data_IF_331504067719
#
_entry.id   IF_331504067719
#
_cell.length_a   1.000
_cell.length_b   1.000
_cell.length_c   1.000
_cell.angle_alpha   90.00
_cell.angle_beta   90.00
_cell.angle_gamma   90.00
#
_symmetry.space_group_name_H-M   'P 1'
#
loop_
_entity.id
_entity.type
_entity.pdbx_description
1 polymer ?
#
# COMPACT_ATOMS: atom_id res chain seq x y z
N UNK A 1 -21.88 35.26 85.99
CA UNK A 1 -22.52 34.61 84.76
C UNK A 1 -22.10 34.77 83.53
N UNK A 2 -21.08 33.26 83.01
CA UNK A 2 -20.08 33.06 82.31
C UNK A 2 -21.09 32.46 80.83
N UNK A 3 -20.41 33.63 80.21
CA UNK A 3 -20.87 33.52 78.42
C UNK A 3 -19.98 32.28 77.76
N UNK A 4 -20.51 31.37 77.53
CA UNK A 4 -20.02 30.06 76.78
C UNK A 4 -19.02 30.46 75.56
N UNK A 5 -17.89 30.55 75.30
CA UNK A 5 -17.16 30.27 74.40
C UNK A 5 -16.53 29.37 73.89
N UNK A 6 -17.98 28.69 73.12
CA UNK A 6 -17.97 27.48 72.34
C UNK A 6 -18.48 28.05 70.96
N UNK A 7 -19.22 29.20 70.33
CA UNK A 7 -18.90 29.58 69.09
C UNK A 7 -18.51 30.64 67.99
N UNK A 8 -17.31 30.89 68.39
CA UNK A 8 -16.53 31.91 68.11
C UNK A 8 -15.14 30.82 67.52
N UNK A 9 -14.88 30.28 68.04
CA UNK A 9 -14.05 29.27 67.28
C UNK A 9 -14.65 28.40 66.07
N UNK A 10 -15.41 28.09 65.54
CA UNK A 10 -16.21 27.64 64.31
C UNK A 10 -16.33 28.18 63.40
N UNK A 11 -16.30 29.42 63.18
CA UNK A 11 -16.29 30.43 62.02
C UNK A 11 -15.04 30.94 61.69
N UNK A 12 -13.69 30.94 62.42
CA UNK A 12 -12.12 31.19 62.45
C UNK A 12 -11.84 29.94 61.31
N UNK A 13 -12.43 28.93 61.61
CA UNK A 13 -11.79 27.71 60.51
C UNK A 13 -12.19 27.69 59.33
N UNK A 14 -13.51 28.18 59.30
CA UNK A 14 -13.96 28.43 58.05
C UNK A 14 -13.76 29.34 56.86
N UNK A 15 -13.11 30.25 57.24
CA UNK A 15 -12.23 31.43 56.92
C UNK A 15 -11.04 31.05 56.23
N UNK A 16 -10.36 30.09 56.30
CA UNK A 16 -8.68 29.52 55.75
C UNK A 16 -8.81 28.47 54.72
N UNK A 17 -10.24 28.16 54.24
CA UNK A 17 -10.04 27.23 53.25
C UNK A 17 -10.22 27.60 51.19
N UNK A 18 -10.05 28.76 51.40
CA UNK A 18 -10.08 29.29 50.19
C UNK A 18 -9.19 30.66 50.17
N UNK A 19 -7.74 29.49 49.67
CA UNK A 19 -7.44 29.84 48.28
C UNK A 19 -6.67 28.48 48.28
N UNK A 20 -6.89 26.99 48.07
CA UNK A 20 -6.52 26.01 47.22
C UNK A 20 -7.24 25.37 46.39
N UNK A 21 -8.02 25.78 46.32
CA UNK A 21 -9.70 24.97 45.37
C UNK A 21 -8.82 25.82 44.07
N UNK A 22 -8.65 26.73 43.60
CA UNK A 22 -8.49 27.63 42.45
C UNK A 22 -7.33 27.27 41.62
N UNK A 23 -5.96 26.48 41.81
CA UNK A 23 -5.09 26.16 41.77
C UNK A 23 -5.06 24.36 41.62
N UNK A 24 -5.66 23.76 41.97
CA UNK A 24 -5.77 22.68 42.08
C UNK A 24 -6.72 21.71 40.71
N UNK A 25 -7.44 22.80 41.27
CA UNK A 25 -8.45 22.59 39.60
C UNK A 25 -8.20 22.92 38.32
N UNK A 26 -7.09 24.12 38.35
CA UNK A 26 -6.47 24.69 36.67
C UNK A 26 -5.34 23.94 36.82
N UNK A 27 -4.97 23.12 37.65
CA UNK A 27 -3.64 22.21 37.29
C UNK A 27 -4.07 21.12 36.69
N UNK A 28 -5.08 20.01 37.45
CA UNK A 28 -5.52 19.19 36.95
C UNK A 28 -6.15 19.05 35.38
N UNK A 29 -7.30 20.25 35.50
CA UNK A 29 -7.58 20.32 34.34
C UNK A 29 -6.67 20.46 32.81
N UNK A 30 -5.35 21.73 33.00
CA UNK A 30 -4.36 21.58 31.87
C UNK A 30 -3.77 20.33 31.82
N UNK A 31 -3.22 19.17 33.16
CA UNK A 31 -2.42 18.23 32.77
C UNK A 31 -3.75 16.85 32.10
N UNK A 32 -5.07 17.00 32.37
CA UNK A 32 -5.56 16.29 31.42
C UNK A 32 -6.13 16.89 30.15
N UNK A 33 -6.36 17.92 29.93
CA UNK A 33 -6.21 18.17 28.54
C UNK A 33 -4.64 18.03 27.77
N UNK A 34 -3.54 18.61 28.21
CA UNK A 34 -2.40 18.15 28.04
C UNK A 34 -2.00 16.44 28.05
N UNK A 35 -2.57 15.98 28.71
CA UNK A 35 -2.96 14.80 28.24
C UNK A 35 -3.63 13.59 27.74
N UNK A 36 -4.76 14.64 27.05
CA UNK A 36 -5.54 14.25 26.34
C UNK A 36 -4.78 14.50 24.80
N UNK A 37 -4.88 15.70 24.90
CA UNK A 37 -3.71 16.14 23.69
C UNK A 37 -2.62 15.28 23.15
N UNK A 38 -1.72 14.94 24.28
CA UNK A 38 -0.57 14.21 23.81
C UNK A 38 -0.89 12.65 23.27
N UNK A 39 -1.69 12.67 24.49
CA UNK A 39 -2.59 10.80 23.69
C UNK A 39 -3.49 10.76 22.41
N UNK A 40 -3.54 11.75 22.00
CA UNK A 40 -4.76 12.22 20.55
C UNK A 40 -3.16 11.88 19.51
N UNK A 41 -2.44 13.14 19.95
CA UNK A 41 -1.10 13.03 18.91
C UNK A 41 -0.53 11.53 18.54
N UNK A 42 -0.43 11.18 19.98
CA UNK A 42 0.43 9.28 19.80
C UNK A 42 -0.51 8.56 18.69
N UNK A 43 -2.05 8.46 19.06
CA UNK A 43 -2.68 7.57 18.51
C UNK A 43 -2.47 8.21 16.99
N UNK A 44 -2.90 9.92 16.60
CA UNK A 44 -2.60 10.17 15.28
C UNK A 44 -1.52 9.50 14.25
N UNK A 45 0.07 9.57 15.41
CA UNK A 45 1.08 9.43 14.80
C UNK A 45 1.05 7.37 14.82
N UNK A 46 0.63 6.85 15.48
CA UNK A 46 -0.01 5.59 15.31
C UNK A 46 -0.53 4.92 14.08
N UNK A 47 -1.58 5.68 14.23
CA UNK A 47 -2.89 5.66 13.05
C UNK A 47 -1.73 5.56 11.33
N UNK A 48 -1.09 7.14 11.49
CA UNK A 48 -0.56 7.45 9.74
C UNK A 48 0.68 6.43 10.07
N UNK A 49 1.24 6.07 10.90
CA UNK A 49 2.23 4.91 10.65
C UNK A 49 1.59 3.73 10.24
N UNK A 50 0.46 2.82 10.51
CA UNK A 50 -0.27 2.12 10.67
C UNK A 50 -0.55 2.08 9.14
N UNK A 51 -1.25 3.27 8.75
CA UNK A 51 -1.31 3.54 7.26
C UNK A 51 -0.49 3.68 6.29
N UNK A 52 0.75 4.17 6.76
CA UNK A 52 1.78 4.15 5.68
C UNK A 52 2.21 2.62 5.44
N UNK A 53 2.36 1.50 6.55
CA UNK A 53 2.78 0.28 6.50
C UNK A 53 2.01 -0.46 6.11
N UNK A 54 1.02 -0.09 5.83
CA UNK A 54 -0.42 -1.24 5.47
C UNK A 54 -0.39 -0.68 3.67
N UNK A 55 -0.17 0.85 3.01
CA UNK A 55 0.00 1.13 2.11
C UNK A 55 1.58 0.74 1.05
N UNK A 56 2.62 0.57 2.32
CA UNK A 56 3.78 -0.17 1.64
C UNK A 56 3.71 -1.54 1.41
N UNK A 57 2.88 -2.41 2.47
CA UNK A 57 2.81 -3.91 2.62
C UNK A 57 2.87 -4.47 1.34
N UNK A 58 2.33 -4.37 -0.08
CA UNK A 58 2.54 -5.25 -0.99
C UNK A 58 3.95 -5.30 -1.75
N UNK A 59 4.63 -3.85 -1.70
CA UNK A 59 5.48 -3.43 -2.43
C UNK A 59 6.82 -4.23 -1.72
N UNK A 60 6.97 -4.27 -0.18
CA UNK A 60 7.71 -5.18 0.82
C UNK A 60 7.44 -6.05 0.61
N UNK A 61 6.23 -7.15 0.48
CA UNK A 61 6.06 -8.20 0.21
C UNK A 61 6.58 -8.77 -0.65
N UNK A 62 6.71 -8.10 -1.89
CA UNK A 62 7.14 -8.57 -3.23
C UNK A 62 8.96 -8.88 -3.32
N UNK A 63 9.18 -7.18 -2.81
CA UNK A 63 10.58 -7.21 -2.67
C UNK A 63 11.35 -8.46 -1.72
N UNK A 64 10.60 -8.34 -0.08
CA UNK A 64 11.28 -9.96 -0.08
C UNK A 64 11.27 -11.22 -0.23
N UNK A 65 10.38 -11.76 -1.51
CA UNK A 65 10.11 -12.71 -2.22
C UNK A 65 11.13 -12.83 -3.78
N UNK A 66 11.31 -11.60 -4.15
CA UNK A 66 12.18 -11.65 -5.63
C UNK A 66 13.68 -12.03 -4.87
N UNK A 67 14.44 -12.79 -6.22
CA UNK A 67 15.34 -13.41 -6.35
C UNK A 67 16.62 -12.21 -6.63
N UNK A 68 16.05 -11.32 -7.51
CA UNK A 68 16.93 -10.86 -8.19
C UNK A 68 16.97 -9.42 -8.39
N UNK A 69 17.72 -8.69 -7.59
CA UNK A 69 17.70 -7.33 -7.27
C UNK A 69 16.97 -6.08 -8.58
N UNK A 70 17.50 -6.52 -9.74
CA UNK A 70 16.91 -5.85 -10.65
C UNK A 70 15.56 -5.65 -11.18
N UNK A 71 14.59 -6.57 -10.10
CA UNK A 71 13.13 -6.28 -9.94
C UNK A 71 12.36 -5.91 -8.45
N UNK A 72 13.82 -5.24 -7.97
CA UNK A 72 13.15 -4.34 -6.75
C UNK A 72 12.42 -3.13 -7.45
N UNK A 73 11.45 -2.99 -6.64
CA UNK A 73 10.79 -1.38 -7.34
C UNK A 73 11.68 -0.26 -7.40
N UNK A 74 12.38 0.17 -6.40
CA UNK A 74 13.50 0.97 -5.96
C UNK A 74 14.48 1.42 -7.45
N UNK A 75 14.63 -0.15 -7.97
CA UNK A 75 15.85 -0.15 -9.52
C UNK A 75 14.89 -0.55 -10.43
N UNK A 76 13.75 -0.97 -11.04
CA UNK A 76 12.52 -0.55 -11.99
C UNK A 76 12.78 0.76 -11.92
N UNK A 77 12.15 1.58 -10.90
CA UNK A 77 12.14 3.33 -11.41
C UNK A 77 13.39 3.62 -11.86
N UNK A 78 14.57 3.27 -10.99
CA UNK A 78 15.36 4.15 -11.49
C UNK A 78 16.06 3.67 -13.26
N UNK A 79 15.60 2.39 -13.53
CA UNK A 79 15.69 1.94 -15.11
C UNK A 79 14.86 2.18 -16.08
N UNK A 80 13.20 2.84 -15.30
CA UNK A 80 12.46 3.59 -16.22
C UNK A 80 12.69 4.86 -16.29
N UNK A 81 13.14 5.72 -15.35
CA UNK A 81 13.94 6.90 -15.67
C UNK A 81 14.84 7.13 -16.39
N UNK A 82 15.59 6.53 -16.30
CA UNK A 82 17.25 6.57 -17.14
C UNK A 82 16.86 5.43 -18.90
N UNK A 83 15.51 5.00 -18.84
CA UNK A 83 15.23 4.42 -20.34
C UNK A 83 15.53 5.10 -21.16
N UNK A 84 16.37 4.44 -22.10
CA UNK A 84 16.47 4.93 -23.48
C UNK A 84 15.61 4.90 -25.02
N UNK A 85 14.37 4.46 -24.28
CA UNK A 85 13.32 4.11 -24.83
C UNK A 85 12.49 5.07 -24.74
N UNK A 86 12.10 6.15 -25.72
CA UNK A 86 11.28 7.28 -25.46
C UNK A 86 10.17 7.04 -25.48
N UNK A 87 9.55 5.89 -25.97
CA UNK A 87 8.41 5.78 -25.52
C UNK A 87 8.13 4.92 -23.76
N UNK A 88 8.95 4.64 -23.17
CA UNK A 88 8.65 4.05 -22.32
C UNK A 88 9.21 5.12 -21.27
N UNK A 89 9.58 5.61 -21.55
CA UNK A 89 10.68 7.01 -20.68
C UNK A 89 9.43 7.95 -20.35
N UNK A 90 8.77 8.01 -21.52
CA UNK A 90 7.80 9.69 -21.77
C UNK A 90 6.09 8.85 -20.99
N UNK A 91 6.46 7.52 -21.19
CA UNK A 91 4.85 6.93 -20.15
C UNK A 91 5.54 6.99 -18.79
N UNK A 92 6.45 6.99 -18.39
CA UNK A 92 6.72 7.10 -17.07
C UNK A 92 7.10 8.15 -16.11
N UNK A 93 7.55 8.83 -17.02
CA UNK A 93 7.43 10.55 -16.83
C UNK A 93 5.97 11.12 -16.42
N UNK A 94 5.28 10.75 -17.48
CA UNK A 94 3.47 11.20 -17.34
C UNK A 94 3.03 10.89 -15.63
N UNK A 95 3.57 9.01 -15.44
CA UNK A 95 2.67 8.49 -14.64
C UNK A 95 3.28 8.08 -13.34
N UNK A 96 4.92 8.77 -13.08
CA UNK A 96 5.40 8.82 -12.08
C UNK A 96 5.18 8.82 -10.92
N UNK A 97 4.35 10.10 -10.48
CA UNK A 97 3.39 9.63 -8.93
C UNK A 97 2.65 8.77 -8.96
N UNK A 98 1.96 8.01 -9.63
CA UNK A 98 1.34 6.72 -9.64
C UNK A 98 1.91 5.37 -9.76
N UNK A 99 3.14 5.44 -9.41
CA UNK A 99 4.12 4.27 -9.78
C UNK A 99 3.75 3.53 -9.02
N UNK A 100 3.54 3.65 -7.14
CA UNK A 100 2.96 2.78 -6.45
C UNK A 100 1.29 2.60 -6.84
N UNK A 101 0.78 2.65 -6.87
CA UNK A 101 -0.90 2.87 -7.21
C UNK A 101 -1.45 1.76 -7.42
N UNK A 102 -0.45 1.01 -8.40
CA UNK A 102 -0.81 -0.63 -8.36
C UNK A 102 -0.59 -1.30 -7.21
N UNK A 103 0.12 -1.14 -6.66
CA UNK A 103 0.87 -2.38 -5.49
C UNK A 103 -0.44 -1.99 -4.22
N UNK A 104 -1.25 -2.92 -4.50
CA UNK A 104 -2.29 -2.70 -3.71
C UNK A 104 -2.71 -4.21 -3.27
N UNK A 105 -2.91 -4.89 -1.95
CA UNK A 105 -3.24 -6.11 -1.53
C UNK A 105 -4.33 -6.36 -2.59
N UNK A 106 -5.45 -5.95 -2.56
CA UNK A 106 -6.39 -6.41 -3.64
C UNK A 106 -5.77 -6.31 -5.57
N UNK A 107 -4.86 -6.05 -5.31
CA UNK A 107 -4.12 -6.15 -7.04
C UNK A 107 -3.79 -7.25 -6.83
N UNK A 108 -2.60 -7.93 -5.67
CA UNK A 108 -2.03 -8.78 -5.46
C UNK A 108 -3.11 -10.14 -4.76
N UNK A 109 -4.17 -10.06 -4.94
CA UNK A 109 -5.27 -10.60 -4.90
C UNK A 109 -5.67 -11.46 -5.88
N UNK A 110 -6.12 -10.41 -6.60
CA UNK A 110 -6.59 -10.76 -8.05
C UNK A 110 -5.60 -11.17 -8.87
N UNK A 111 -3.76 -11.01 -8.95
CA UNK A 111 -3.07 -11.75 -9.40
C UNK A 111 -2.96 -13.78 -9.23
N UNK A 112 -3.46 -13.76 -7.70
CA UNK A 112 -3.57 -14.98 -7.18
C UNK A 112 -4.82 -15.84 -7.82
N UNK A 113 -5.78 -15.25 -7.98
CA UNK A 113 -7.00 -14.94 -8.02
C UNK A 113 -7.13 -15.52 -9.90
N UNK A 114 -6.95 -14.90 -10.32
CA UNK A 114 -6.49 -15.18 -11.87
C UNK A 114 -5.84 -16.14 -12.50
N UNK A 115 -4.59 -16.31 -11.56
CA UNK A 115 -3.77 -17.74 -12.00
C UNK A 115 -4.39 -19.06 -11.54
N UNK A 116 -5.17 -18.92 -10.45
CA UNK A 116 -5.97 -20.10 -9.99
C UNK A 116 -6.96 -20.26 -11.30
N UNK A 117 -7.87 -19.75 -12.03
CA UNK A 117 -8.60 -19.62 -13.14
C UNK A 117 -8.11 -20.20 -14.06
N UNK A 118 -6.73 -19.37 -14.22
CA UNK A 118 -6.36 -19.56 -15.59
C UNK A 118 -5.63 -21.25 -15.99
N UNK A 119 -5.38 -21.87 -14.42
CA UNK A 119 -4.68 -22.98 -14.09
C UNK A 119 -6.03 -24.21 -14.68
N UNK A 120 -6.97 -23.47 -13.99
CA UNK A 120 -8.21 -24.62 -14.11
C UNK A 120 -8.29 -24.64 -15.57
N UNK A 121 -8.60 -23.48 -16.46
CA UNK A 121 -9.15 -23.52 -17.48
C UNK A 121 -7.79 -24.21 -18.14
N UNK A 122 -6.34 -24.33 -18.45
CA UNK A 122 -5.42 -24.89 -18.79
C UNK A 122 -5.32 -26.58 -18.82
N UNK A 123 -5.97 -26.88 -17.25
CA UNK A 123 -6.09 -28.20 -16.99
C UNK A 123 -6.96 -28.90 -17.61
N UNK A 124 -7.96 -28.33 -18.57
CA UNK A 124 -9.07 -29.03 -19.67
C UNK A 124 -9.22 -28.41 -20.66
N UNK A 125 -7.90 -27.86 -21.18
CA UNK A 125 -7.70 -27.15 -22.69
C UNK A 125 -7.07 -28.30 -23.44
N UNK A 126 -8.96 -28.74 -24.49
CA UNK A 126 -8.61 -29.87 -25.54
C UNK A 126 -7.75 -28.75 -26.81
N UNK A 127 -7.80 -27.91 -26.68
CA UNK A 127 -6.88 -27.08 -27.90
C UNK A 127 -5.23 -27.42 -27.74
N UNK A 128 -5.12 -27.58 -26.87
CA UNK A 128 -3.66 -27.81 -26.72
C UNK A 128 -3.29 -28.89 -25.71
N UNK A 129 -3.24 -30.35 -26.23
CA UNK A 129 -3.12 -31.41 -25.59
C UNK A 129 -2.26 -32.24 -24.85
N UNK A 130 -0.81 -30.98 -24.80
CA UNK A 130 0.12 -31.72 -24.81
C UNK A 130 0.57 -31.21 -22.70
N UNK A 131 1.33 -32.45 -21.99
CA UNK A 131 1.18 -32.51 -20.74
C UNK A 131 2.12 -31.03 -20.19
N UNK A 132 2.55 -30.48 -21.02
CA UNK A 132 3.51 -28.72 -20.60
C UNK A 132 2.27 -28.23 -20.61
N UNK A 133 1.31 -27.92 -21.54
CA UNK A 133 0.26 -26.67 -21.55
C UNK A 133 -0.53 -27.12 -20.62
N UNK A 134 -1.14 -28.18 -20.15
CA UNK A 134 -2.01 -28.54 -18.75
C UNK A 134 -1.43 -28.60 -17.15
N UNK A 135 0.16 -28.08 -17.12
CA UNK A 135 0.83 -28.48 -16.45
C UNK A 135 0.29 -26.58 -15.98
N UNK A 136 0.25 -27.03 -14.19
CA UNK A 136 -0.44 -25.55 -13.52
C UNK A 136 0.80 -24.61 -13.81
N UNK A 137 0.61 -23.24 -13.61
CA UNK A 137 1.78 -22.72 -13.81
C UNK A 137 1.84 -21.74 -12.02
N UNK A 138 2.88 -21.40 -11.87
CA UNK A 138 3.07 -20.51 -10.50
C UNK A 138 3.08 -19.01 -10.31
N UNK A 139 3.37 -18.22 -9.30
CA UNK A 139 3.14 -16.91 -9.06
C UNK A 139 4.51 -17.05 -8.88
N UNK A 140 4.98 -15.78 -9.74
CA UNK A 140 6.48 -15.21 -9.85
C UNK A 140 6.33 -13.75 -9.20
N UNK A 141 6.91 -13.23 -8.12
CA UNK A 141 6.84 -11.95 -7.38
C UNK A 141 7.32 -10.77 -8.41
N UNK A 142 8.41 -11.38 -9.28
CA UNK A 142 9.36 -10.80 -10.47
C UNK A 142 8.02 -10.24 -11.61
N UNK A 143 7.51 -11.29 -11.77
CA UNK A 143 6.45 -10.86 -13.12
C UNK A 143 5.08 -10.45 -12.77
N UNK A 144 4.65 -10.31 -11.41
CA UNK A 144 3.89 -9.80 -10.68
C UNK A 144 4.22 -8.51 -10.55
N UNK A 145 5.32 -8.10 -10.26
CA UNK A 145 5.95 -6.27 -10.41
C UNK A 145 5.65 -5.67 -11.82
N UNK A 146 6.06 -6.70 -12.34
CA UNK A 146 6.40 -5.82 -13.98
C UNK A 146 5.36 -5.64 -14.94
N UNK A 147 4.17 -6.80 -14.52
CA UNK A 147 2.65 -6.41 -14.96
C UNK A 147 2.06 -5.86 -14.11
N UNK A 148 2.30 -5.06 -13.06
CA UNK A 148 1.70 -3.96 -12.36
C UNK A 148 2.45 -2.71 -13.11
N UNK A 149 3.84 -2.67 -13.18
CA UNK A 149 4.35 -1.70 -14.17
C UNK A 149 3.85 -1.67 -15.57
N UNK A 150 3.50 -2.64 -15.83
CA UNK A 150 3.37 -2.54 -17.73
C UNK A 150 1.92 -2.04 -17.28
N UNK A 151 0.81 -2.41 -16.50
CA UNK A 151 -0.25 -1.42 -16.55
C UNK A 151 0.13 -0.48 -16.20
N UNK A 152 0.63 -0.02 -15.69
CA UNK A 152 1.17 1.98 -15.47
C UNK A 152 1.55 2.87 -17.16
N UNK A 153 2.57 1.90 -17.86
CA UNK A 153 3.43 2.22 -18.73
C UNK A 153 2.20 2.04 -19.84
N UNK A 154 1.29 1.09 -20.24
CA UNK A 154 0.11 1.11 -21.29
C UNK A 154 -0.88 1.81 -20.84
N UNK A 155 -1.38 2.17 -19.70
CA UNK A 155 -2.36 3.60 -19.63
C UNK A 155 -1.97 4.78 -20.59
N UNK A 156 -0.76 5.07 -20.83
CA UNK A 156 -0.29 5.80 -21.68
C UNK A 156 -0.72 5.50 -23.22
N UNK A 157 -0.45 4.46 -23.45
CA UNK A 157 -0.91 4.63 -25.05
C UNK A 157 -1.13 3.61 -25.63
N UNK A 158 -2.50 2.51 -24.66
CA UNK A 158 -2.77 1.16 -24.91
C UNK A 158 -2.18 0.11 -25.59
N UNK A 159 -0.60 0.24 -25.54
CA UNK A 159 0.48 -0.41 -26.59
C UNK A 159 1.26 -1.40 -25.29
N UNK A 160 1.71 -2.70 -25.74
CA UNK A 160 2.67 -3.85 -25.54
C UNK A 160 4.48 -2.78 -24.87
N UNK A 161 4.28 -1.50 -24.46
CA UNK A 161 5.48 -0.37 -24.82
C UNK A 161 6.27 -1.32 -23.86
N UNK A 162 6.56 -1.76 -22.31
CA UNK A 162 7.27 -2.14 -21.72
C UNK A 162 7.97 -3.93 -22.17
N UNK A 163 7.22 -4.37 -22.52
CA UNK A 163 6.87 -5.71 -23.39
C UNK A 163 7.99 -5.16 -24.69
N UNK A 164 7.68 -4.61 -25.54
CA UNK A 164 8.44 -4.38 -26.92
C UNK A 164 9.21 -3.68 -26.65
N UNK A 165 9.68 -3.25 -25.61
CA UNK A 165 11.21 -2.19 -25.24
C UNK A 165 12.18 -2.59 -26.39
N UNK A 166 13.30 -1.70 -26.53
CA UNK A 166 14.61 -2.80 -27.57
C UNK A 166 15.48 -2.27 -26.17
N UNK A 167 15.47 -1.44 -25.69
CA UNK A 167 16.14 -1.16 -24.29
C UNK A 167 16.68 -2.08 -23.59
N UNK A 168 17.94 -2.99 -23.51
CA UNK A 168 18.38 -3.85 -22.77
C UNK A 168 18.42 -3.78 -21.11
N UNK A 169 18.72 -2.67 -21.09
CA UNK A 169 18.84 -1.90 -19.37
C UNK A 169 17.34 -2.36 -18.20
N UNK A 170 16.31 -2.63 -19.10
CA UNK A 170 14.93 -3.20 -18.62
C UNK A 170 15.12 -4.03 -18.50
N UNK A 171 14.16 -5.01 -17.62
CA UNK A 171 13.63 -6.23 -17.51
C UNK A 171 13.39 -6.76 -19.05
N UNK A 172 13.45 -8.01 -19.30
CA UNK A 172 13.01 -8.42 -20.64
C UNK A 172 12.36 -9.56 -20.23
N UNK A 173 10.73 -9.20 -20.48
CA UNK A 173 9.93 -10.06 -20.32
C UNK A 173 9.23 -11.25 -20.73
N UNK A 174 10.24 -11.58 -21.57
CA UNK A 174 10.01 -12.95 -22.44
C UNK A 174 9.44 -13.11 -23.91
N UNK A 175 8.34 -13.92 -24.18
CA UNK A 175 7.99 -14.01 -25.26
C UNK A 175 6.58 -13.75 -25.29
N UNK A 176 5.79 -13.19 -24.27
CA UNK A 176 4.14 -13.04 -24.56
C UNK A 176 4.16 -12.20 -23.19
N UNK A 177 3.17 -11.49 -23.38
CA UNK A 177 2.41 -10.49 -22.54
C UNK A 177 0.76 -10.53 -23.39
N UNK A 178 0.27 -10.28 -22.17
CA UNK A 178 -1.13 -10.42 -22.64
C UNK A 178 -2.04 -9.55 -21.79
N UNK A 179 -2.73 -8.04 -22.61
CA UNK A 179 -3.31 -7.13 -22.16
C UNK A 179 -4.82 -6.78 -22.49
N UNK A 180 -5.68 -6.31 -21.78
CA UNK A 180 -7.18 -6.04 -21.37
C UNK A 180 -6.98 -4.41 -21.30
N UNK A 181 -8.43 -4.41 -21.78
CA UNK A 181 -8.63 -3.06 -22.04
C UNK A 181 -10.20 -2.81 -21.55
N UNK A 182 -10.61 -2.92 -21.29
CA UNK A 182 -12.58 -2.20 -20.58
C UNK A 182 -13.15 -4.11 -20.46
N UNK A 183 -12.58 -4.84 -20.09
CA UNK A 183 -13.29 -6.59 -19.57
C UNK A 183 -13.08 -6.31 -17.94
N UNK A 184 -14.39 -6.36 -17.41
CA UNK A 184 -14.15 -6.71 -15.75
C UNK A 184 -13.23 -8.14 -15.80
N UNK A 185 -13.31 -9.08 -16.10
CA UNK A 185 -12.74 -10.09 -16.38
C UNK A 185 -11.63 -10.54 -17.20
N UNK A 186 -10.51 -9.90 -17.86
CA UNK A 186 -9.18 -10.27 -18.80
C UNK A 186 -9.08 -11.49 -19.23
N UNK A 187 -9.51 -12.95 -18.32
CA UNK A 187 -9.66 -14.27 -18.57
C UNK A 187 -10.56 -14.94 -19.66
N UNK A 188 -12.23 -14.16 -19.64
CA UNK A 188 -12.77 -14.44 -20.56
C UNK A 188 -12.25 -14.09 -21.80
N UNK A 189 -11.96 -12.68 -22.09
CA UNK A 189 -11.21 -12.33 -23.16
C UNK A 189 -10.08 -12.73 -23.81
N UNK A 190 -9.29 -13.61 -23.10
CA UNK A 190 -8.09 -13.85 -23.53
C UNK A 190 -8.02 -15.63 -23.75
N UNK A 191 -9.12 -16.02 -23.20
CA UNK A 191 -9.22 -17.55 -23.64
C UNK A 191 -10.16 -17.76 -24.45
N UNK A 192 -11.23 -16.90 -24.53
CA UNK A 192 -12.35 -17.29 -25.23
C UNK A 192 -12.62 -17.14 -26.85
N UNK A 193 -11.55 -15.83 -26.95
CA UNK A 193 -11.31 -15.43 -28.46
C UNK A 193 -9.76 -16.01 -29.03
#
# INVERSE_FOLDING_TARGET
MKIKIRNFLIILLLMFCLPAFTFANVVFAEEADQASSEDLSEAKAAYEKAQADYNNGPITFLNERMTNSKYYLENQEKLLAASSDSTVKAAYEKYSSQFHSEFTYDNLRKQATWLKELNDRRATDDNFTGERNHAALKLSPELISVSMISTMISSSNYYHALFTTSDSSLINLGYAENLAWGYEDPLVGWYDE
#
